data_IF_406544976381
#
_entry.id   IF_406544976381
#
_cell.length_a   1.000
_cell.length_b   1.000
_cell.length_c   1.000
_cell.angle_alpha   90.00
_cell.angle_beta   90.00
_cell.angle_gamma   90.00
#
_symmetry.space_group_name_H-M   'P 1'
#
loop_
_entity.id
_entity.type
_entity.pdbx_description
1 polymer ?
#
# COMPACT_ATOMS: atom_id res chain seq x y z
N UNK A 1 18.37 -7.33 33.44
CA UNK A 1 18.05 -6.12 32.44
C UNK A 1 19.25 -6.56 30.84
N UNK A 2 18.21 -6.56 29.75
CA UNK A 2 17.13 -5.53 29.09
C UNK A 2 16.00 -7.01 28.65
N UNK A 3 14.95 -7.22 28.65
CA UNK A 3 13.80 -7.91 27.98
C UNK A 3 13.90 -7.59 26.41
N UNK A 4 14.07 -9.16 26.04
CA UNK A 4 13.48 -9.22 24.79
C UNK A 4 12.12 -9.09 24.45
N UNK A 5 11.65 -8.11 23.92
CA UNK A 5 10.39 -7.85 23.55
C UNK A 5 10.37 -8.59 22.29
N UNK A 6 9.72 -10.17 22.60
CA UNK A 6 8.94 -11.07 21.15
C UNK A 6 8.33 -9.68 20.76
N UNK A 7 8.56 -9.13 19.10
CA UNK A 7 7.67 -8.82 18.18
C UNK A 7 6.76 -10.10 17.82
N UNK A 8 6.16 -10.28 18.51
CA UNK A 8 4.78 -11.57 17.98
C UNK A 8 3.70 -10.65 18.10
N UNK A 9 3.44 -9.80 16.56
CA UNK A 9 2.40 -9.50 16.84
C UNK A 9 1.61 -10.28 16.18
N UNK A 10 0.69 -11.18 16.59
CA UNK A 10 -0.55 -12.04 16.24
C UNK A 10 -1.33 -11.62 15.80
N UNK A 11 -1.45 -10.01 15.07
CA UNK A 11 -2.66 -10.12 14.67
C UNK A 11 -2.83 -10.30 13.23
N UNK A 12 -3.88 -10.49 12.61
CA UNK A 12 -3.94 -10.46 11.24
C UNK A 12 -3.96 -8.75 10.64
N UNK A 13 -2.61 -8.42 10.51
CA UNK A 13 -2.45 -6.55 10.15
C UNK A 13 -3.60 -6.25 9.05
N UNK A 14 -4.41 -5.64 9.72
CA UNK A 14 -5.87 -5.31 8.78
C UNK A 14 -4.99 -3.71 7.75
N UNK A 15 -4.29 -4.19 7.10
CA UNK A 15 -3.66 -3.18 5.84
C UNK A 15 -4.54 -2.99 4.91
N UNK A 16 -4.82 -1.02 5.17
CA UNK A 16 -5.73 -0.30 4.34
C UNK A 16 -5.04 -0.32 2.87
N UNK A 17 -5.78 0.40 1.60
CA UNK A 17 -4.72 0.53 0.45
C UNK A 17 -3.86 1.89 0.92
N UNK A 18 -4.63 2.34 1.57
CA UNK A 18 -4.35 3.75 1.57
C UNK A 18 -2.82 3.95 2.81
N UNK A 19 -2.95 3.28 4.01
CA UNK A 19 -1.31 2.88 4.81
C UNK A 19 -0.63 2.37 4.10
N UNK A 20 -1.32 1.26 3.24
CA UNK A 20 -0.35 0.36 2.78
C UNK A 20 0.62 1.85 1.29
N UNK A 21 0.18 2.57 0.34
CA UNK A 21 -0.11 3.46 -0.18
C UNK A 21 1.31 4.49 0.45
N UNK A 22 0.86 5.08 1.68
CA UNK A 22 1.64 5.48 2.51
C UNK A 22 2.97 5.37 2.81
N UNK A 23 3.03 3.63 3.71
CA UNK A 23 4.31 2.99 3.76
C UNK A 23 5.22 2.96 2.43
N UNK A 24 4.49 2.72 1.30
CA UNK A 24 5.24 2.44 0.23
C UNK A 24 6.25 4.05 -0.37
N UNK A 25 5.52 5.43 -0.38
CA UNK A 25 6.18 6.25 -0.58
C UNK A 25 7.11 6.74 0.52
N UNK A 26 7.09 6.09 1.77
CA UNK A 26 8.18 6.82 3.09
C UNK A 26 9.31 5.63 2.59
N UNK A 27 8.84 4.57 1.79
CA UNK A 27 9.98 3.53 1.51
C UNK A 27 10.77 3.89 0.30
N UNK A 28 9.96 4.88 -0.58
CA UNK A 28 10.94 5.52 -1.82
C UNK A 28 11.54 6.44 -1.56
N UNK A 29 11.20 7.26 -0.58
CA UNK A 29 12.09 8.16 -0.04
C UNK A 29 13.08 7.87 0.80
N UNK A 30 13.00 6.55 1.62
CA UNK A 30 14.19 6.44 2.56
C UNK A 30 15.11 5.89 1.10
N UNK A 31 14.78 5.45 0.14
CA UNK A 31 16.06 4.46 -0.52
C UNK A 31 16.20 6.06 -1.55
N UNK A 32 15.89 7.19 -1.08
CA UNK A 32 16.43 8.56 -2.12
C UNK A 32 15.95 8.50 -3.99
N UNK A 33 14.55 7.61 -3.87
CA UNK A 33 14.61 7.90 -5.48
C UNK A 33 14.13 9.16 -5.44
N UNK A 34 14.22 9.19 -6.91
CA UNK A 34 13.80 10.86 -7.58
C UNK A 34 12.71 11.39 -7.06
N UNK A 35 12.57 12.80 -7.04
CA UNK A 35 11.18 13.65 -6.88
C UNK A 35 10.13 12.94 -8.29
N UNK A 36 11.30 12.57 -9.10
CA UNK A 36 9.87 12.05 -10.72
C UNK A 36 9.64 10.79 -10.42
N UNK A 37 10.39 9.88 -9.83
CA UNK A 37 10.18 8.53 -9.51
C UNK A 37 8.86 8.63 -8.84
N UNK A 38 9.03 9.19 -7.88
CA UNK A 38 7.99 9.66 -6.81
C UNK A 38 6.57 9.60 -6.98
N UNK A 39 6.97 10.71 -7.86
CA UNK A 39 5.73 12.10 -8.48
C UNK A 39 4.83 10.27 -9.30
N UNK A 40 5.63 9.82 -10.29
CA UNK A 40 5.11 9.02 -10.83
C UNK A 40 4.39 7.83 -10.06
N UNK A 41 4.97 7.56 -9.12
CA UNK A 41 4.10 6.21 -8.11
C UNK A 41 3.02 6.79 -7.74
N UNK A 42 3.21 7.72 -6.94
CA UNK A 42 1.91 8.25 -7.09
C UNK A 42 0.42 8.64 -7.97
N UNK A 43 1.11 9.25 -9.35
CA UNK A 43 0.36 8.79 -10.21
C UNK A 43 -0.65 8.02 -10.27
N UNK A 44 0.00 6.88 -10.20
CA UNK A 44 -0.63 5.54 -10.52
C UNK A 44 -1.21 4.83 -9.40
N UNK A 45 -0.73 5.12 -7.98
CA UNK A 45 -1.62 4.17 -6.92
C UNK A 45 -2.89 5.23 -6.53
N UNK A 46 -2.82 6.77 -6.70
CA UNK A 46 -3.85 7.26 -6.47
C UNK A 46 -5.05 7.12 -7.34
N UNK A 47 -5.08 7.33 -8.58
CA UNK A 47 -6.02 6.69 -9.62
C UNK A 47 -6.85 4.99 -9.16
N UNK A 48 -6.15 4.00 -9.05
CA UNK A 48 -6.02 2.83 -8.29
C UNK A 48 -6.71 2.56 -6.78
N UNK A 49 -5.77 3.70 -5.82
CA UNK A 49 -6.57 3.71 -4.73
C UNK A 49 -8.41 3.71 -4.78
N UNK A 50 -8.58 5.33 -5.36
CA UNK A 50 -9.77 5.43 -5.76
C UNK A 50 -10.95 4.15 -6.41
N UNK A 51 -10.50 3.75 -7.36
CA UNK A 51 -10.78 2.66 -7.93
C UNK A 51 -11.06 1.51 -7.02
N UNK A 52 -10.45 0.98 -6.48
CA UNK A 52 -10.73 0.40 -4.83
C UNK A 52 -11.62 0.24 -4.19
N UNK A 53 -11.65 1.59 -3.88
CA UNK A 53 -12.64 2.45 -2.84
C UNK A 53 -14.12 2.90 -3.40
N UNK A 54 -14.64 2.91 -4.69
CA UNK A 54 -15.79 2.45 -5.73
C UNK A 54 -15.48 1.15 -5.99
N UNK A 55 -15.05 0.15 -5.63
CA UNK A 55 -15.10 -1.33 -5.61
C UNK A 55 -15.18 -1.45 -4.83
N UNK A 56 -15.60 -1.19 -3.26
CA UNK A 56 -15.94 -1.30 -1.76
C UNK A 56 -14.67 -2.28 -1.19
N UNK A 57 -13.95 -1.82 -1.57
CA UNK A 57 -12.74 -3.29 -1.38
C UNK A 57 -11.54 -2.32 -0.37
N UNK A 58 -11.83 -2.52 0.93
CA UNK A 58 -10.78 -1.69 1.81
C UNK A 58 -9.35 -2.34 2.12
N UNK A 59 -8.92 -3.56 2.03
CA UNK A 59 -8.13 -3.75 2.20
C UNK A 59 -7.05 -4.32 1.58
N UNK A 60 -5.84 -4.44 1.66
CA UNK A 60 -4.95 -4.37 0.35
C UNK A 60 -5.34 -6.19 0.35
N UNK A 61 -5.45 -7.04 1.44
CA UNK A 61 -5.34 -8.55 1.22
C UNK A 61 -6.16 -9.19 -0.03
N UNK A 62 -7.62 -8.30 0.35
CA UNK A 62 -8.74 -8.30 -0.89
C UNK A 62 -8.57 -7.47 -2.80
N UNK A 63 -7.32 -7.54 -2.66
CA UNK A 63 -6.82 -6.80 -3.59
C UNK A 63 -6.62 -8.56 -4.53
N UNK A 64 -6.86 -8.72 -6.12
CA UNK A 64 -7.45 -9.85 -6.38
C UNK A 64 -6.19 -9.22 -7.85
N UNK A 65 -6.16 -10.17 -8.42
CA UNK A 65 -5.39 -9.84 -9.88
C UNK A 65 -6.17 -9.41 -11.12
N UNK A 66 -7.96 -10.36 -10.91
CA UNK A 66 -9.46 -9.70 -11.53
C UNK A 66 -9.78 -8.07 -11.29
N UNK A 67 -9.36 -7.64 -10.28
CA UNK A 67 -9.54 -5.96 -9.89
C UNK A 67 -8.42 -5.42 -10.45
N UNK A 68 -7.14 -5.86 -10.74
CA UNK A 68 -6.31 -5.36 -11.10
C UNK A 68 -6.32 -5.23 -12.81
N UNK A 69 -6.66 -6.20 -13.36
CA UNK A 69 -7.05 -6.02 -14.57
C UNK A 69 -8.48 -5.52 -14.59
N UNK A 70 -9.42 -5.02 -14.33
CA UNK A 70 -10.25 -4.51 -14.73
C UNK A 70 -10.20 -2.58 -14.54
N UNK A 71 -8.83 -2.60 -13.84
CA UNK A 71 -8.27 -1.06 -13.82
C UNK A 71 -7.90 -0.99 -14.99
N UNK A 72 -7.16 -2.12 -15.28
CA UNK A 72 -6.17 -1.70 -16.75
C UNK A 72 -7.21 -1.30 -18.00
N UNK A 73 -7.77 -2.32 -17.79
CA UNK A 73 -8.75 -2.29 -19.11
C UNK A 73 -9.35 -1.19 -19.61
#
# INVERSE_FOLDING_TARGET
MGKNAAYAVTGKLEVTFSRASEAFRLRCRAQNLSPLTCGWYEQLLEPFGRFLEAQEVELVREVTPDLIRLYLD
#
